data_IF_450055260527
#
_entry.id   IF_450055260527
#
_cell.length_a   1.000
_cell.length_b   1.000
_cell.length_c   1.000
_cell.angle_alpha   90.00
_cell.angle_beta   90.00
_cell.angle_gamma   90.00
#
_symmetry.space_group_name_H-M   'P 1'
#
loop_
_entity.id
_entity.type
_entity.pdbx_description
1 polymer ?
#
# COMPACT_ATOMS: atom_id res chain seq x y z
N UNK A 1 24.52 -27.14 2.44
CA UNK A 1 24.44 -26.19 1.54
C UNK A 1 23.04 -24.89 2.17
N UNK A 2 24.00 -23.97 2.87
CA UNK A 2 23.41 -22.95 3.79
C UNK A 2 21.77 -22.28 2.80
N UNK A 3 21.50 -22.61 3.63
CA UNK A 3 19.81 -21.74 2.93
C UNK A 3 19.86 -20.38 2.46
N UNK A 4 20.57 -19.77 3.16
CA UNK A 4 21.22 -18.34 2.65
C UNK A 4 22.00 -18.03 0.73
N UNK A 5 22.94 -19.07 1.02
CA UNK A 5 23.06 -19.27 -0.76
C UNK A 5 22.15 -19.36 -1.57
N UNK A 6 21.59 -20.56 -1.54
CA UNK A 6 20.07 -21.15 -2.31
C UNK A 6 19.03 -19.66 -2.32
N UNK A 7 19.27 -18.92 -1.68
CA UNK A 7 18.61 -17.56 -1.58
C UNK A 7 19.26 -16.67 -2.35
N UNK A 8 20.52 -16.46 -2.02
CA UNK A 8 20.93 -15.83 -2.80
C UNK A 8 21.09 -15.78 -4.89
N UNK A 9 20.91 -17.29 -4.94
CA UNK A 9 20.78 -17.75 -6.27
C UNK A 9 19.36 -17.52 -6.82
N UNK A 10 18.25 -18.03 -5.85
CA UNK A 10 16.97 -17.94 -6.10
C UNK A 10 16.79 -16.25 -6.61
N UNK A 11 17.36 -15.15 -5.79
CA UNK A 11 16.85 -13.84 -5.90
C UNK A 11 17.97 -13.12 -7.11
N UNK A 12 18.40 -13.91 -7.92
CA UNK A 12 19.35 -13.64 -8.90
C UNK A 12 18.92 -14.65 -10.23
N UNK A 13 18.08 -15.21 -10.23
CA UNK A 13 17.86 -16.01 -11.22
C UNK A 13 16.11 -15.82 -11.59
N UNK A 14 15.42 -16.06 -10.46
CA UNK A 14 14.20 -15.72 -10.92
C UNK A 14 13.33 -16.78 -10.37
N UNK A 15 13.54 -17.78 -9.64
CA UNK A 15 13.06 -19.08 -9.46
C UNK A 15 12.30 -19.05 -7.89
N UNK A 16 11.68 -19.91 -7.46
CA UNK A 16 10.95 -20.10 -6.34
C UNK A 16 12.17 -20.20 -5.19
N UNK A 17 11.67 -19.14 -4.07
CA UNK A 17 12.48 -19.48 -2.68
C UNK A 17 12.61 -20.61 -2.01
N UNK A 18 13.52 -21.19 -1.49
CA UNK A 18 13.69 -21.88 -0.70
C UNK A 18 12.90 -22.09 0.33
N UNK A 19 12.22 -23.25 0.64
CA UNK A 19 10.92 -23.02 1.85
C UNK A 19 11.94 -22.97 3.31
N UNK A 20 12.04 -21.34 4.20
CA UNK A 20 12.44 -21.10 4.59
C UNK A 20 12.22 -21.54 6.26
N UNK A 21 10.80 -21.22 6.05
CA UNK A 21 9.56 -20.99 7.27
C UNK A 21 8.81 -20.29 8.29
N UNK A 22 7.85 -20.16 9.17
CA UNK A 22 7.65 -19.05 9.59
C UNK A 22 9.08 -18.18 10.96
N UNK A 23 9.63 -18.67 11.40
CA UNK A 23 10.59 -18.63 12.04
C UNK A 23 12.08 -17.65 11.11
N UNK A 24 11.94 -17.45 9.84
CA UNK A 24 12.64 -16.58 9.11
C UNK A 24 11.99 -15.12 8.36
N UNK A 25 10.53 -15.12 9.43
CA UNK A 25 10.39 -13.74 8.75
C UNK A 25 9.60 -13.32 10.61
N UNK A 26 9.78 -11.95 10.52
CA UNK A 26 9.38 -11.72 11.97
C UNK A 26 8.33 -10.12 11.73
N UNK A 27 7.53 -10.83 11.74
CA UNK A 27 6.47 -9.71 11.64
C UNK A 27 6.04 -8.39 12.31
N UNK A 28 5.56 -7.20 12.41
CA UNK A 28 5.21 -5.80 12.89
C UNK A 28 4.83 -6.47 14.39
N UNK A 29 4.11 -7.50 14.46
CA UNK A 29 3.48 -7.43 15.70
C UNK A 29 4.44 -8.36 16.48
N UNK A 30 5.67 -8.96 15.98
CA UNK A 30 6.76 -9.76 16.71
C UNK A 30 7.70 -8.80 16.92
N UNK A 31 8.12 -7.87 16.35
CA UNK A 31 9.04 -6.27 16.28
C UNK A 31 8.53 -5.87 17.38
N UNK A 32 6.65 -5.70 17.63
CA UNK A 32 6.67 -4.30 19.12
C UNK A 32 6.34 -5.63 20.01
N UNK A 33 6.20 -6.91 19.95
CA UNK A 33 6.11 -7.90 21.08
C UNK A 33 7.45 -7.78 22.28
N UNK A 34 8.63 -7.81 21.38
CA UNK A 34 10.04 -8.02 22.17
C UNK A 34 10.55 -6.37 22.43
N UNK A 35 9.66 -5.42 22.08
CA UNK A 35 9.87 -4.13 22.69
C UNK A 35 8.98 -3.68 24.12
N UNK A 36 8.51 -2.19 24.40
CA UNK A 36 8.10 -2.41 25.45
C UNK A 36 6.21 -2.12 24.96
N UNK A 37 5.75 -3.33 25.32
CA UNK A 37 4.39 -3.31 25.26
C UNK A 37 3.15 -2.71 25.95
N UNK A 38 3.87 -1.39 26.74
CA UNK A 38 2.84 -0.69 27.36
C UNK A 38 3.14 0.21 26.59
N UNK A 39 3.44 0.48 26.02
CA UNK A 39 3.27 1.57 24.49
C UNK A 39 2.04 1.23 23.52
N UNK A 40 1.56 2.38 23.09
CA UNK A 40 0.70 1.84 21.89
C UNK A 40 1.07 0.99 20.81
N UNK A 41 0.28 0.07 20.28
CA UNK A 41 0.57 -0.80 19.26
C UNK A 41 1.06 0.17 17.69
N UNK A 42 1.15 1.12 17.86
CA UNK A 42 1.92 1.94 16.57
C UNK A 42 2.79 3.13 17.31
N UNK A 43 3.52 3.66 16.31
CA UNK A 43 4.24 4.78 16.12
C UNK A 43 3.89 6.10 15.84
N UNK A 44 3.83 7.17 16.02
CA UNK A 44 3.44 8.21 14.94
C UNK A 44 4.76 8.85 14.55
N UNK A 45 4.83 8.94 13.16
CA UNK A 45 5.58 9.75 12.25
C UNK A 45 6.26 11.11 12.54
N UNK A 46 7.64 11.23 12.48
CA UNK A 46 8.04 11.71 12.20
C UNK A 46 8.82 12.74 10.81
N UNK A 47 8.77 13.82 10.54
CA UNK A 47 9.40 14.23 8.95
C UNK A 47 10.62 13.34 8.56
N UNK A 48 11.32 12.71 9.70
CA UNK A 48 12.98 11.81 9.08
C UNK A 48 11.77 10.56 8.79
N UNK A 49 10.87 10.22 9.25
CA UNK A 49 10.61 8.98 8.94
C UNK A 49 10.45 8.68 7.25
N UNK A 50 9.57 9.51 6.69
CA UNK A 50 9.20 9.99 5.32
C UNK A 50 10.14 9.95 4.39
N UNK A 51 11.36 9.77 4.68
CA UNK A 51 12.78 9.92 4.07
C UNK A 51 12.46 8.53 3.32
N UNK A 52 12.99 9.08 1.68
CA UNK A 52 13.17 7.64 1.02
C UNK A 52 14.43 6.64 1.55
N UNK A 53 14.24 5.38 1.75
CA UNK A 53 15.01 4.54 1.99
C UNK A 53 16.78 4.12 0.99
N UNK A 54 16.06 4.22 0.04
CA UNK A 54 16.97 3.97 -1.28
C UNK A 54 17.90 2.73 -1.09
N UNK A 55 17.10 1.26 -0.67
CA UNK A 55 18.49 0.50 -0.90
C UNK A 55 18.97 0.14 -1.78
N UNK A 56 20.30 -0.45 -1.87
CA UNK A 56 20.94 -0.87 -2.56
C UNK A 56 20.57 -2.42 -3.54
N UNK A 57 19.68 -3.27 -2.80
CA UNK A 57 19.33 -4.56 -3.74
C UNK A 57 17.84 -4.28 -4.59
N UNK A 58 17.69 -5.45 -4.70
CA UNK A 58 16.48 -5.09 -5.40
C UNK A 58 15.11 -4.83 -5.10
N UNK A 59 14.39 -3.61 -4.90
CA UNK A 59 13.12 -2.74 -4.39
C UNK A 59 12.21 -2.57 -4.91
N UNK A 60 11.63 -2.30 -4.35
CA UNK A 60 10.18 -0.84 -4.93
C UNK A 60 9.98 -0.11 -3.99
N UNK A 61 10.01 1.47 -3.67
CA UNK A 61 9.59 2.09 -2.95
C UNK A 61 8.95 2.76 -3.37
N UNK A 62 7.60 3.67 -3.07
CA UNK A 62 6.89 3.67 -3.23
C UNK A 62 6.02 5.33 -2.46
N UNK A 63 5.69 6.18 -2.80
CA UNK A 63 4.99 7.13 -2.48
C UNK A 63 3.30 7.74 -3.12
N UNK A 64 2.32 6.92 -2.28
CA UNK A 64 1.15 6.99 -2.90
C UNK A 64 0.48 8.07 -2.42
N UNK A 65 -0.95 8.74 -3.48
CA UNK A 65 -1.50 9.39 -2.69
C UNK A 65 -2.90 9.13 -3.09
N UNK A 66 -3.76 8.42 -2.09
CA UNK A 66 -5.15 8.58 -2.40
C UNK A 66 -5.92 9.44 -2.31
N UNK A 67 -7.06 9.59 -2.99
CA UNK A 67 -7.95 10.92 -3.11
C UNK A 67 -9.75 10.00 -3.05
N UNK A 68 -10.46 11.01 -2.24
CA UNK A 68 -11.73 10.82 -2.26
C UNK A 68 -12.11 11.86 -2.66
N UNK A 69 -12.95 12.45 -3.47
CA UNK A 69 -13.10 14.08 -3.77
C UNK A 69 -14.20 13.91 -3.07
N UNK A 70 -15.36 15.05 -2.68
CA UNK A 70 -16.29 15.54 -1.85
C UNK A 70 -17.85 15.02 -2.92
N UNK A 71 -17.41 14.93 -4.43
CA UNK A 71 -18.35 14.76 -4.62
C UNK A 71 -18.00 13.49 -5.47
N UNK A 72 -17.71 12.87 -5.06
CA UNK A 72 -17.69 10.98 -5.07
C UNK A 72 -16.26 10.50 -5.82
N UNK A 73 -15.48 10.83 -6.30
CA UNK A 73 -14.70 10.13 -7.38
C UNK A 73 -13.22 9.48 -6.82
N UNK A 74 -12.89 8.72 -7.65
CA UNK A 74 -11.22 8.46 -6.83
C UNK A 74 -10.29 9.08 -7.68
N UNK A 75 -9.67 9.58 -7.02
CA UNK A 75 -7.72 9.94 -7.82
C UNK A 75 -6.65 9.13 -6.97
N UNK A 76 -5.44 9.34 -7.75
CA UNK A 76 -4.41 8.93 -7.44
C UNK A 76 -3.33 9.48 -8.14
N UNK A 77 -2.18 10.06 -7.26
CA UNK A 77 -0.79 10.14 -7.65
C UNK A 77 -0.23 9.10 -7.17
N UNK A 78 1.13 8.90 -7.98
CA UNK A 78 2.09 7.82 -7.21
C UNK A 78 3.43 7.93 -8.30
N UNK A 79 4.48 8.13 -7.00
CA UNK A 79 5.66 7.92 -7.55
C UNK A 79 6.29 6.59 -7.01
N UNK A 80 6.84 5.63 -7.88
CA UNK A 80 7.53 4.23 -7.98
C UNK A 80 9.17 4.59 -8.36
N UNK A 81 10.26 4.58 -7.27
CA UNK A 81 11.51 4.30 -7.56
C UNK A 81 11.92 2.56 -6.96
N UNK A 82 12.54 1.76 -8.20
CA UNK A 82 12.86 0.34 -8.00
C UNK A 82 14.27 0.15 -8.33
N UNK A 83 14.89 0.05 -7.75
CA UNK A 83 15.76 -0.93 -8.17
C UNK A 83 16.02 -2.27 -8.53
N UNK A 84 15.63 -2.56 -10.24
CA UNK A 84 15.29 -3.46 -10.99
C UNK A 84 16.65 -5.11 -10.59
N UNK A 85 17.92 -4.11 -10.82
CA UNK A 85 19.04 -4.92 -10.96
C UNK A 85 19.88 -4.22 -10.42
N UNK A 86 20.59 -4.96 -8.92
CA UNK A 86 21.68 -3.95 -8.12
C UNK A 86 23.17 -3.70 -9.51
N UNK A 87 23.04 -1.97 -8.94
CA UNK A 87 24.29 -1.95 -9.54
C UNK A 87 24.05 -1.66 -11.56
N UNK A 88 22.98 -2.39 -11.64
CA UNK A 88 22.78 -2.22 -13.13
C UNK A 88 21.84 -1.15 -13.87
N UNK A 89 20.65 -0.97 -12.87
CA UNK A 89 19.39 -0.58 -13.40
C UNK A 89 18.48 -0.12 -12.11
N UNK A 90 18.45 0.89 -12.27
CA UNK A 90 17.29 1.62 -11.38
C UNK A 90 16.37 2.52 -12.25
N UNK A 91 15.21 2.76 -12.03
CA UNK A 91 13.96 3.51 -12.69
C UNK A 91 12.89 3.91 -11.55
N UNK A 92 12.26 5.16 -12.17
CA UNK A 92 11.67 5.67 -11.38
C UNK A 92 10.45 6.26 -12.58
N UNK A 93 8.90 5.75 -11.81
CA UNK A 93 7.89 5.97 -12.81
C UNK A 93 7.33 7.11 -11.66
N UNK A 94 6.02 7.67 -12.77
CA UNK A 94 4.60 9.03 -12.20
C UNK A 94 3.92 7.98 -12.73
N UNK A 95 2.57 7.63 -11.28
CA UNK A 95 1.64 7.33 -12.16
C UNK A 95 0.34 7.75 -11.65
N UNK A 96 -0.77 8.20 -12.46
CA UNK A 96 -1.85 9.03 -12.62
C UNK A 96 -3.31 7.97 -12.35
N UNK A 97 -4.12 7.92 -11.99
CA UNK A 97 -5.43 7.37 -12.13
C UNK A 97 -6.48 8.57 -11.45
N UNK A 98 -7.72 8.01 -12.10
CA UNK A 98 -8.99 8.63 -12.05
C UNK A 98 -9.95 7.66 -12.52
N UNK A 99 -11.35 8.06 -11.81
CA UNK A 99 -12.32 7.57 -11.68
C UNK A 99 -13.51 7.90 -11.02
N UNK A 100 -14.55 8.52 -11.99
CA UNK A 100 -15.84 8.37 -11.88
C UNK A 100 -16.77 7.37 -11.77
N UNK A 101 -17.22 6.98 -10.33
CA UNK A 101 -18.41 5.74 -10.83
C UNK A 101 -19.48 6.23 -11.63
N UNK A 102 -20.01 7.60 -12.11
CA UNK A 102 -20.59 8.18 -12.96
C UNK A 102 -20.49 7.79 -14.32
N UNK A 103 -19.02 7.81 -14.65
CA UNK A 103 -18.64 7.38 -16.19
C UNK A 103 -17.80 6.24 -15.99
N UNK A 104 -17.98 5.34 -15.70
CA UNK A 104 -16.85 4.05 -15.85
C UNK A 104 -16.42 4.28 -16.42
N UNK A 105 -16.57 3.81 -17.74
CA UNK A 105 -15.97 4.40 -19.01
C UNK A 105 -15.03 5.34 -19.04
N UNK A 106 -14.84 6.27 -18.64
CA UNK A 106 -14.18 7.14 -18.87
C UNK A 106 -12.60 7.17 -18.35
N UNK A 107 -12.61 6.05 -16.86
CA UNK A 107 -11.77 5.25 -16.06
C UNK A 107 -10.04 5.70 -16.91
N UNK A 108 -9.32 6.71 -16.22
CA UNK A 108 -7.62 6.74 -16.61
C UNK A 108 -7.36 6.24 -15.86
N UNK A 109 -6.02 5.72 -16.69
CA UNK A 109 -4.92 5.29 -16.10
C UNK A 109 -3.61 5.67 -16.68
N UNK A 110 -2.59 6.32 -16.19
CA UNK A 110 -1.38 7.06 -16.90
C UNK A 110 -0.21 6.34 -16.00
N UNK A 111 0.90 5.52 -16.69
CA UNK A 111 1.72 5.08 -16.07
C UNK A 111 3.01 5.71 -16.89
N UNK A 112 3.78 6.26 -16.33
CA UNK A 112 5.08 7.06 -17.06
C UNK A 112 6.40 6.71 -16.62
N UNK A 113 7.35 6.59 -17.21
CA UNK A 113 8.89 6.65 -16.86
C UNK A 113 9.47 7.75 -16.54
N UNK A 114 10.25 8.27 -15.55
CA UNK A 114 10.37 9.17 -15.54
C UNK A 114 11.81 9.49 -15.80
N UNK A 115 12.50 10.57 -15.70
CA UNK A 115 14.40 10.53 -15.99
C UNK A 115 14.66 11.70 -15.23
N UNK A 116 16.03 11.51 -14.95
CA UNK A 116 16.90 12.87 -13.73
C UNK A 116 16.68 13.27 -12.30
N UNK A 117 15.69 11.99 -12.09
CA UNK A 117 15.56 11.84 -10.88
C UNK A 117 16.43 12.11 -9.90
N UNK A 118 15.82 12.95 -8.67
CA UNK A 118 16.88 13.25 -7.39
C UNK A 118 15.85 13.53 -5.88
N UNK A 119 17.16 12.32 -4.91
CA UNK A 119 15.90 13.30 -3.53
C UNK A 119 16.32 14.32 -2.60
N UNK A 120 15.75 15.39 -2.39
CA UNK A 120 15.85 16.34 -1.85
C UNK A 120 15.64 16.35 -0.03
N UNK A 121 16.07 17.34 0.50
CA UNK A 121 15.43 17.87 2.12
C UNK A 121 15.45 16.90 2.77
N UNK A 122 16.73 16.08 3.07
CA UNK A 122 16.79 14.84 3.71
C UNK A 122 16.00 13.78 3.15
N UNK A 123 16.21 13.57 2.07
CA UNK A 123 15.28 12.70 1.33
C UNK A 123 14.40 11.98 1.24
N UNK A 124 13.20 13.25 1.95
CA UNK A 124 11.65 13.79 1.75
C UNK A 124 10.75 14.06 0.16
N UNK A 125 11.98 14.63 -0.22
CA UNK A 125 11.15 15.00 -1.61
C UNK A 125 11.46 14.56 -2.48
N UNK A 126 10.80 14.41 -3.83
CA UNK A 126 11.11 13.62 -5.20
C UNK A 126 11.40 14.89 -6.37
N UNK A 127 12.42 14.61 -6.94
CA UNK A 127 12.10 15.25 -8.37
C UNK A 127 12.75 14.78 -9.51
N UNK A 128 12.03 15.08 -10.60
CA UNK A 128 12.41 14.30 -12.05
C UNK A 128 11.89 15.15 -12.68
N UNK A 129 12.69 14.99 -14.09
CA UNK A 129 11.85 15.80 -15.26
C UNK A 129 10.25 15.87 -15.44
N UNK A 130 9.60 17.16 -15.28
CA UNK A 130 8.20 17.45 -15.26
C UNK A 130 7.39 16.69 -14.40
N UNK A 131 8.07 16.57 -13.14
CA UNK A 131 8.00 16.33 -11.91
C UNK A 131 8.37 16.60 -10.65
N UNK A 132 7.56 17.19 -8.98
CA UNK A 132 7.90 16.96 -8.40
C UNK A 132 7.28 17.25 -7.10
N UNK A 133 7.19 16.12 -6.33
CA UNK A 133 6.52 15.48 -4.92
C UNK A 133 7.33 16.50 -3.65
N UNK A 134 7.15 17.25 -2.99
CA UNK A 134 7.69 17.91 -2.31
C UNK A 134 7.20 18.53 -0.99
N UNK A 135 7.73 17.53 0.59
CA UNK A 135 7.10 18.02 1.42
C UNK A 135 7.88 19.32 2.17
N UNK A 136 6.46 19.99 3.04
CA UNK A 136 6.88 21.31 3.75
C UNK A 136 7.43 21.22 4.37
N UNK A 137 8.49 22.25 4.73
CA UNK A 137 9.52 22.12 5.88
C UNK A 137 8.83 21.92 7.04
N UNK A 138 7.63 21.94 7.41
CA UNK A 138 7.12 21.89 8.75
C UNK A 138 6.49 20.14 8.98
N UNK A 139 6.79 19.32 7.70
CA UNK A 139 6.50 18.02 7.38
C UNK A 139 4.83 17.83 7.03
N UNK A 140 3.99 19.05 7.64
CA UNK A 140 2.94 19.15 7.09
C UNK A 140 1.91 18.76 6.18
N UNK A 141 2.37 18.76 4.86
CA UNK A 141 2.01 18.68 3.35
C UNK A 141 2.87 18.54 2.94
N UNK A 142 2.53 17.60 1.30
CA UNK A 142 2.46 17.55 0.14
C UNK A 142 2.64 18.61 -0.89
N UNK A 143 3.23 18.74 -1.92
CA UNK A 143 3.00 19.54 -3.10
C UNK A 143 3.22 18.74 -4.25
N UNK A 144 2.86 18.06 -5.10
CA UNK A 144 2.44 16.91 -6.62
C UNK A 144 2.38 18.00 -7.60
N UNK A 145 2.82 18.17 -8.34
CA UNK A 145 3.23 18.26 -9.34
C UNK A 145 3.64 17.30 -10.77
N UNK A 146 2.69 17.04 -11.59
CA UNK A 146 3.44 16.24 -12.67
C UNK A 146 2.95 16.89 -13.91
N UNK A 147 3.29 16.85 -15.02
CA UNK A 147 3.18 17.21 -16.46
C UNK A 147 4.30 16.07 -17.51
N UNK A 148 4.50 15.26 -16.88
CA UNK A 148 5.07 14.22 -17.48
C UNK A 148 4.04 13.24 -18.39
N UNK A 149 2.73 13.06 -18.74
CA UNK A 149 2.49 13.02 -19.11
C UNK A 149 1.65 13.97 -19.72
N UNK A 150 1.41 14.30 -20.91
CA UNK A 150 0.82 15.44 -21.54
C UNK A 150 -1.26 15.19 -21.83
N UNK A 151 -1.70 13.69 -21.68
CA UNK A 151 -2.85 13.25 -21.34
C UNK A 151 -3.38 13.22 -19.65
N UNK A 152 -2.34 13.02 -18.65
CA UNK A 152 -2.46 12.76 -17.29
C UNK A 152 -1.63 14.05 -16.65
N UNK A 153 -2.30 15.06 -16.49
CA UNK A 153 -0.88 16.00 -15.57
C UNK A 153 -1.84 16.59 -14.26
N UNK A 154 -1.27 16.56 -13.05
CA UNK A 154 -1.74 17.08 -11.84
C UNK A 154 -0.94 18.67 -11.38
N UNK A 155 -1.83 19.01 -10.17
CA UNK A 155 -1.19 19.75 -9.06
C UNK A 155 -2.01 19.84 -8.16
N UNK A 156 -1.38 19.57 -7.17
CA UNK A 156 -2.36 18.64 -5.57
C UNK A 156 -1.54 19.17 -4.18
N UNK A 157 -2.01 20.13 -3.74
CA UNK A 157 -1.70 19.52 -2.30
C UNK A 157 -2.12 18.62 -1.55
N UNK A 158 -1.37 17.99 -0.14
CA UNK A 158 -2.31 16.70 0.14
C UNK A 158 -1.63 17.45 1.70
N UNK A 159 -1.92 18.01 2.46
CA UNK A 159 -2.17 18.62 3.76
C UNK A 159 -2.43 17.35 5.07
N UNK A 160 -2.05 17.00 5.88
CA UNK A 160 -2.27 15.72 6.90
C UNK A 160 -3.44 16.68 7.78
N UNK A 161 -4.72 16.19 7.94
CA UNK A 161 -5.20 16.40 8.67
C UNK A 161 -5.29 16.10 10.69
N UNK A 162 -4.44 14.87 10.56
CA UNK A 162 -3.89 14.31 11.71
C UNK A 162 -2.91 13.78 12.07
N UNK A 163 -1.99 13.26 13.09
CA UNK A 163 -0.92 12.52 12.99
C UNK A 163 -0.60 11.53 12.31
N UNK A 164 0.48 10.76 11.06
CA UNK A 164 0.43 10.33 10.36
C UNK A 164 1.58 9.26 11.90
N UNK A 165 1.12 7.64 11.05
CA UNK A 165 1.48 6.83 12.32
C UNK A 165 2.35 5.60 11.23
N UNK A 166 2.89 4.67 12.08
CA UNK A 166 3.41 3.38 11.62
C UNK A 166 2.81 2.24 12.44
N UNK A 167 2.94 1.00 12.05
CA UNK A 167 2.71 -0.03 12.87
C UNK A 167 3.76 -0.79 13.94
N UNK A 168 3.39 -0.97 15.39
CA UNK A 168 4.86 -1.17 15.90
C UNK A 168 5.70 0.17 16.55
N UNK A 169 6.64 -0.30 16.21
CA UNK A 169 8.29 0.24 16.62
C UNK A 169 8.56 1.77 15.04
N UNK A 170 8.55 0.84 14.54
CA UNK A 170 9.28 1.10 13.05
C UNK A 170 9.03 0.67 11.85
N UNK A 171 7.36 0.21 11.84
CA UNK A 171 6.05 -0.19 10.75
C UNK A 171 7.16 -1.68 9.68
N UNK A 172 7.86 -2.32 10.12
CA UNK A 172 8.94 -3.31 9.38
C UNK A 172 8.65 -4.42 9.59
N UNK A 173 7.98 -4.80 9.23
CA UNK A 173 8.39 -6.66 8.86
C UNK A 173 9.79 -7.00 8.15
N UNK A 174 10.68 -7.87 8.50
CA UNK A 174 11.82 -8.13 8.35
C UNK A 174 11.67 -9.67 7.51
N UNK A 175 12.47 -10.24 6.53
CA UNK A 175 12.64 -11.62 6.14
C UNK A 175 14.37 -12.12 6.36
N UNK A 176 14.72 -13.35 7.05
CA UNK A 176 15.65 -13.51 7.19
C UNK A 176 16.13 -14.75 8.19
N UNK A 177 16.74 -15.71 7.86
CA UNK A 177 17.12 -16.24 9.38
C UNK A 177 18.15 -16.09 9.96
N UNK A 178 18.53 -15.03 10.05
CA UNK A 178 18.71 -14.10 10.94
C UNK A 178 18.75 -12.58 11.54
N UNK A 179 17.79 -12.13 12.13
CA UNK A 179 17.37 -10.97 12.38
C UNK A 179 18.22 -9.89 12.50
N UNK A 180 19.45 -10.07 13.07
CA UNK A 180 20.46 -8.80 13.34
C UNK A 180 20.85 -8.47 11.78
N UNK A 181 20.39 -9.62 10.75
CA UNK A 181 20.95 -9.27 9.52
C UNK A 181 19.92 -9.82 8.23
N UNK A 182 18.48 -9.34 8.19
CA UNK A 182 17.63 -9.06 7.25
C UNK A 182 18.10 -9.20 5.99
N UNK A 183 17.64 -10.27 4.66
CA UNK A 183 17.74 -9.84 3.69
C UNK A 183 17.14 -9.23 3.00
N UNK A 184 15.66 -8.61 3.47
CA UNK A 184 14.76 -8.34 3.08
C UNK A 184 14.11 -7.61 3.99
N UNK A 185 12.99 -6.25 3.51
CA UNK A 185 11.81 -6.18 4.63
C UNK A 185 10.81 -5.76 3.60
N UNK A 186 9.69 -5.20 4.54
CA UNK A 186 8.28 -4.86 4.15
C UNK A 186 8.18 -3.44 5.15
N UNK A 187 7.94 -2.14 4.40
CA UNK A 187 7.18 -1.50 5.56
C UNK A 187 6.61 -0.18 5.31
N UNK A 188 5.08 0.01 6.15
CA UNK A 188 4.41 1.00 5.63
C UNK A 188 4.21 2.09 6.50
N UNK A 189 4.20 3.43 6.13
CA UNK A 189 3.92 4.73 6.42
C UNK A 189 2.69 5.07 6.36
N UNK A 190 1.74 5.74 7.25
CA UNK A 190 0.99 6.28 6.52
C UNK A 190 0.39 7.56 6.82
N UNK A 191 -0.42 8.63 6.45
CA UNK A 191 -1.06 9.72 6.43
C UNK A 191 -2.73 9.27 6.81
N UNK A 192 -3.43 8.71 7.28
CA UNK A 192 -4.45 8.50 7.54
C UNK A 192 -5.30 9.52 6.93
N UNK A 193 -5.27 10.56 6.87
CA UNK A 193 -6.45 11.54 6.99
C UNK A 193 -5.94 12.78 6.42
N UNK A 194 -5.98 13.45 5.11
CA UNK A 194 -5.45 14.55 4.40
C UNK A 194 -6.42 15.11 3.71
N UNK A 195 -6.40 16.19 4.21
CA UNK A 195 -7.18 17.47 2.89
C UNK A 195 -6.09 17.31 2.05
N UNK A 196 -7.35 17.27 0.60
CA UNK A 196 -6.44 17.26 -0.85
C UNK A 196 -7.55 18.02 -1.66
N UNK A 197 -6.52 18.96 -2.09
CA UNK A 197 -6.96 20.16 -2.54
C UNK A 197 -6.11 20.34 -4.66
N UNK A 198 -6.73 20.82 -5.20
CA UNK A 198 -5.87 21.18 -6.85
C UNK A 198 -6.36 20.99 -7.59
N UNK A 199 -5.85 20.48 -8.35
CA UNK A 199 -6.42 20.02 -10.00
C UNK A 199 -6.25 18.73 -10.59
N UNK A 200 -6.37 18.23 -11.68
CA UNK A 200 -6.09 17.14 -12.57
C UNK A 200 -6.53 17.75 -13.90
N UNK A 201 -4.88 17.45 -14.87
CA UNK A 201 -5.63 18.17 -16.53
C UNK A 201 -5.55 16.60 -16.94
N UNK A 202 -7.31 16.29 -17.50
CA UNK A 202 -7.18 14.51 -18.21
C UNK A 202 -7.73 14.57 -19.25
N UNK A 203 -6.65 14.63 -20.27
CA UNK A 203 -6.83 14.44 -21.87
C UNK A 203 -7.46 15.95 -22.35
N UNK A 204 -6.56 17.22 -21.52
CA UNK A 204 -7.32 18.42 -21.60
C UNK A 204 -8.08 18.95 -20.82
N UNK A 205 -8.95 17.88 -20.07
CA UNK A 205 -9.94 18.54 -19.76
C UNK A 205 -9.37 18.84 -17.98
N UNK A 206 -9.74 19.89 -17.69
CA UNK A 206 -9.65 20.41 -16.22
C UNK A 206 -10.76 19.40 -14.88
N UNK A 207 -10.03 18.69 -14.37
CA UNK A 207 -10.92 18.57 -13.32
C UNK A 207 -10.65 19.07 -11.58
N UNK A 208 -10.93 19.76 -10.83
CA UNK A 208 -11.25 20.76 -10.03
C UNK A 208 -10.90 19.35 -8.90
N UNK A 209 -9.72 19.11 -7.93
CA UNK A 209 -10.20 18.09 -6.38
C UNK A 209 -10.03 18.87 -5.32
N UNK A 210 -11.48 18.66 -4.82
CA UNK A 210 -11.51 19.17 -2.94
C UNK A 210 -11.56 17.71 -2.67
N UNK A 211 -10.77 17.25 -1.54
CA UNK A 211 -12.42 16.46 -0.61
C UNK A 211 -10.73 15.62 0.33
N UNK A 212 -10.89 14.53 0.72
CA UNK A 212 -10.13 13.49 1.20
C UNK A 212 -8.94 12.72 0.63
N UNK A 213 -7.87 12.47 1.62
CA UNK A 213 -6.52 11.43 0.80
C UNK A 213 -5.73 10.66 1.92
N UNK A 214 -5.33 9.98 1.49
CA UNK A 214 -4.84 9.08 2.07
C UNK A 214 -3.12 8.93 1.43
N UNK A 215 -1.95 8.89 2.59
CA UNK A 215 -1.19 8.53 2.32
C UNK A 215 -0.30 7.45 2.64
N UNK A 216 0.53 7.02 1.51
CA UNK A 216 1.07 5.89 1.82
C UNK A 216 2.45 5.86 1.13
N UNK A 217 3.51 5.83 2.42
CA UNK A 217 4.99 5.45 1.65
C UNK A 217 5.26 4.49 2.29
N UNK A 218 5.54 3.42 0.94
CA UNK A 218 5.89 1.81 1.26
C UNK A 218 7.27 1.30 0.74
N UNK A 219 8.16 0.56 1.71
CA UNK A 219 9.02 -0.24 1.07
C UNK A 219 8.89 -1.56 0.86
N UNK A 220 9.34 -2.29 -0.07
CA UNK A 220 9.00 -3.42 -0.37
C UNK A 220 10.95 -3.97 -1.01
N UNK A 221 11.56 -4.43 0.33
CA UNK A 221 13.04 -4.34 -0.01
C UNK A 221 13.27 -6.03 -0.20
N UNK A 222 12.29 -6.03 -1.65
CA UNK A 222 12.41 -7.64 -1.66
C UNK A 222 11.66 -7.49 -3.54
N UNK A 223 11.83 -8.57 -4.15
CA UNK A 223 10.73 -8.94 -5.01
C UNK A 223 9.73 -9.63 -5.14
N UNK A 224 8.55 -8.52 -5.58
CA UNK A 224 7.32 -8.77 -5.15
C UNK A 224 6.64 -10.37 -4.99
N UNK A 225 7.36 -11.50 -5.76
CA UNK A 225 6.76 -12.21 -5.82
C UNK A 225 7.55 -13.30 -4.54
N UNK A 226 8.72 -12.95 -3.70
CA UNK A 226 9.17 -13.43 -2.65
C UNK A 226 8.82 -12.98 -1.76
N UNK A 227 8.14 -11.31 -1.74
CA UNK A 227 7.97 -11.05 -0.59
C UNK A 227 6.60 -11.35 0.15
N UNK A 228 5.47 -11.44 -0.85
CA UNK A 228 4.06 -12.10 -0.47
C UNK A 228 3.45 -12.56 -2.00
N UNK A 229 2.46 -13.66 -1.13
CA UNK A 229 1.36 -13.95 -1.98
C UNK A 229 -0.14 -13.30 -2.69
N UNK A 230 -0.37 -12.66 -1.63
CA UNK A 230 -1.76 -12.42 -2.00
C UNK A 230 -1.58 -10.72 -0.82
N UNK A 231 -2.38 -9.95 -0.91
CA UNK A 231 -2.77 -8.66 -0.33
C UNK A 231 -4.01 -7.87 -0.35
N UNK A 232 -4.59 -7.67 0.81
CA UNK A 232 -5.84 -7.41 1.02
C UNK A 232 -5.43 -5.87 1.43
N UNK A 233 -5.98 -4.57 0.84
CA UNK A 233 -5.84 -3.31 1.06
C UNK A 233 -7.07 -2.81 1.47
N UNK A 234 -7.78 -2.13 2.54
CA UNK A 234 -8.52 -0.88 2.74
C UNK A 234 -8.51 0.68 2.54
N UNK A 235 -9.16 1.65 2.31
CA UNK A 235 -8.96 2.78 2.63
C UNK A 235 -10.19 3.57 2.61
N UNK A 236 -10.83 3.76 4.10
CA UNK A 236 -12.33 4.17 4.27
C UNK A 236 -12.14 5.46 4.47
N UNK A 237 -12.84 6.23 3.85
CA UNK A 237 -12.91 7.82 4.41
C UNK A 237 -14.66 8.43 4.09
N UNK A 238 -14.86 8.56 5.04
CA UNK A 238 -16.08 8.94 5.80
C UNK A 238 -16.35 10.89 6.21
N UNK A 239 -16.94 11.38 6.83
CA UNK A 239 -17.12 12.84 6.97
C UNK A 239 -16.19 13.25 8.25
N UNK A 240 -15.89 12.27 9.15
CA UNK A 240 -15.02 12.94 10.07
C UNK A 240 -13.95 11.62 10.54
N UNK A 241 -13.81 10.29 10.59
CA UNK A 241 -13.14 9.17 9.93
C UNK A 241 -12.88 9.01 9.13
N UNK A 242 -11.28 7.86 9.31
CA UNK A 242 -11.03 7.12 8.22
C UNK A 242 -10.49 5.77 8.94
N UNK A 243 -10.38 4.93 8.12
CA UNK A 243 -10.04 3.90 8.64
C UNK A 243 -8.97 2.89 6.74
N UNK A 244 -7.96 2.19 8.02
CA UNK A 244 -7.04 2.12 6.42
C UNK A 244 -6.49 0.49 7.39
N UNK A 245 -6.37 -0.47 6.26
CA UNK A 245 -5.87 -1.65 6.86
C UNK A 245 -4.60 -1.87 5.28
N UNK A 246 -3.56 -2.64 5.13
CA UNK A 246 -2.65 -3.13 4.66
C UNK A 246 -2.20 -4.66 5.30
N UNK A 247 -3.19 -5.45 4.58
CA UNK A 247 -2.97 -7.45 4.42
C UNK A 247 -1.79 -7.79 3.68
N UNK A 248 -1.14 -8.75 4.04
CA UNK A 248 -0.66 -9.61 3.11
C UNK A 248 -0.35 -10.83 3.72
N UNK A 249 0.00 -12.03 2.81
CA UNK A 249 0.30 -13.18 3.06
C UNK A 249 1.19 -13.58 2.79
N UNK A 250 2.71 -13.98 3.03
CA UNK A 250 3.53 -14.48 2.46
C UNK A 250 3.37 -15.92 1.70
N UNK A 251 4.52 -15.73 0.73
CA UNK A 251 4.49 -17.31 -0.17
C UNK A 251 4.95 -18.34 1.04
N UNK A 252 4.51 -19.27 0.90
CA UNK A 252 5.06 -20.77 1.30
C UNK A 252 6.43 -20.78 1.78
N UNK A 253 7.37 -20.14 1.08
CA UNK A 253 8.66 -19.93 1.70
C UNK A 253 8.79 -19.21 2.87
N UNK A 254 7.77 -18.84 3.43
CA UNK A 254 7.47 -18.08 4.94
C UNK A 254 6.57 -18.36 5.61
N UNK A 255 6.38 -19.53 5.28
CA UNK A 255 4.90 -20.28 6.17
C UNK A 255 3.64 -19.79 5.92
N UNK A 256 3.39 -19.11 4.96
CA UNK A 256 2.02 -18.36 4.18
C UNK A 256 1.57 -17.80 5.50
N UNK A 257 2.52 -17.11 6.14
CA UNK A 257 2.20 -16.10 7.28
C UNK A 257 1.86 -14.69 6.92
N UNK A 258 0.90 -14.56 7.47
CA UNK A 258 -0.03 -13.59 7.73
C UNK A 258 0.13 -12.12 8.22
N UNK A 259 0.30 -11.28 7.63
CA UNK A 259 0.83 -10.02 8.80
C UNK A 259 0.09 -8.99 7.61
N UNK A 260 -1.16 -7.96 9.12
CA UNK A 260 -2.12 -6.95 8.91
C UNK A 260 -1.39 -6.00 9.60
N UNK A 261 -1.04 -4.61 8.86
CA UNK A 261 -1.46 -3.27 9.47
C UNK A 261 -2.10 -2.44 9.56
N UNK A 262 -2.46 -1.43 10.10
CA UNK A 262 -4.08 -0.86 9.84
C UNK A 262 -3.70 0.54 11.34
N UNK A 263 -4.68 1.22 11.13
CA UNK A 263 -5.17 2.39 12.16
C UNK A 263 -6.20 3.24 11.59
N UNK A 264 -7.68 3.72 12.68
CA UNK A 264 -8.26 4.42 12.53
C UNK A 264 -7.94 5.86 13.11
N UNK A 265 -8.38 6.96 12.21
CA UNK A 265 -8.29 8.55 12.17
C UNK A 265 -9.12 9.13 12.16
N UNK A 266 -9.66 9.93 13.73
CA UNK A 266 -10.84 10.63 13.44
C UNK A 266 -10.75 12.48 13.88
N UNK A 267 -11.61 13.25 13.29
CA UNK A 267 -11.52 14.44 14.40
C UNK A 267 -10.24 15.01 14.28
N UNK A 268 -8.94 14.98 13.46
CA UNK A 268 -7.57 14.90 13.70
C UNK A 268 -6.86 14.21 14.50
N UNK A 269 -7.08 13.28 15.47
CA UNK A 269 -6.42 12.43 16.33
C UNK A 269 -6.31 11.29 15.88
N UNK A 270 -5.39 10.12 16.06
CA UNK A 270 -5.74 9.20 15.71
C UNK A 270 -6.11 8.58 16.60
N UNK A 271 -7.37 7.24 16.23
CA UNK A 271 -7.85 6.49 17.43
C UNK A 271 -7.25 5.39 18.06
N UNK A 272 -6.50 4.43 17.18
CA UNK A 272 -5.47 3.34 16.97
C UNK A 272 -4.77 3.44 16.27
N UNK A 273 -3.55 3.09 16.12
CA UNK A 273 -2.93 1.94 14.92
C UNK A 273 -2.83 0.58 15.24
N UNK A 274 -3.24 0.02 14.85
CA UNK A 274 -3.43 -1.80 14.81
C UNK A 274 -2.71 -2.55 14.13
N UNK A 275 -2.67 -3.68 14.21
CA UNK A 275 -1.33 -4.73 14.21
C UNK A 275 -2.07 -6.04 14.11
N UNK A 276 -3.49 -6.21 14.53
CA UNK A 276 -4.44 -7.50 14.70
C UNK A 276 -5.46 -7.53 14.12
N UNK A 277 -5.15 -7.18 12.61
CA UNK A 277 -6.37 -7.38 11.91
C UNK A 277 -6.72 -8.25 10.73
N UNK A 278 -7.97 -8.20 10.62
CA UNK A 278 -8.05 -9.24 9.49
C UNK A 278 -8.83 -8.86 8.10
N UNK A 279 -8.40 -9.12 7.48
CA UNK A 279 -9.63 -9.37 5.75
C UNK A 279 -9.99 -10.13 5.37
N UNK A 280 -11.14 -10.58 5.48
CA UNK A 280 -11.85 -12.31 5.47
C UNK A 280 -12.58 -12.23 3.67
N UNK A 281 -12.23 -12.67 2.72
CA UNK A 281 -13.23 -13.04 1.82
C UNK A 281 -13.90 -13.73 2.25
N UNK A 282 -15.30 -13.40 2.72
CA UNK A 282 -16.10 -14.61 3.28
C UNK A 282 -16.87 -15.24 1.76
N UNK A 283 -17.12 -14.53 0.22
CA UNK A 283 -17.42 -15.27 -0.75
C UNK A 283 -16.58 -14.39 -2.00
N UNK A 284 -15.91 -15.59 -2.66
CA UNK A 284 -15.00 -15.15 -3.71
C UNK A 284 -15.87 -15.94 -5.27
N UNK A 285 -15.33 -15.16 -6.23
CA UNK A 285 -15.71 -16.55 -7.60
C UNK A 285 -14.84 -16.33 -8.05
N UNK A 286 -14.06 -17.47 -8.92
CA UNK A 286 -13.31 -16.99 -9.83
C UNK A 286 -13.33 -16.19 -10.54
N UNK A 287 -12.69 -15.66 -11.34
CA UNK A 287 -12.68 -14.83 -12.46
C UNK A 287 -12.30 -16.03 -13.54
N UNK A 288 -13.47 -15.80 -14.75
CA UNK A 288 -13.27 -16.79 -15.65
C UNK A 288 -12.08 -17.06 -16.70
N UNK A 289 -11.42 -15.42 -16.70
CA UNK A 289 -10.01 -15.52 -17.87
C UNK A 289 -8.86 -15.82 -16.82
N UNK A 290 -8.71 -16.16 -15.95
CA UNK A 290 -7.72 -16.11 -14.98
C UNK A 290 -7.54 -16.81 -13.58
N UNK A 291 -8.66 -17.10 -13.61
CA UNK A 291 -9.20 -18.36 -12.24
C UNK A 291 -8.88 -18.29 -10.82
N UNK A 292 -8.21 -16.56 -10.64
CA UNK A 292 -8.35 -15.89 -9.14
C UNK A 292 -9.48 -15.96 -9.00
N UNK A 293 -9.29 -16.00 -7.39
CA UNK A 293 -10.74 -15.86 -6.51
C UNK A 293 -11.40 -14.61 -6.05
N UNK A 294 -12.15 -13.95 -7.49
CA UNK A 294 -12.36 -12.48 -7.09
C UNK A 294 -13.73 -12.43 -6.04
N UNK A 295 -12.93 -11.61 -4.86
CA UNK A 295 -14.11 -11.64 -3.70
C UNK A 295 -14.98 -10.84 -4.02
N UNK A 296 -16.16 -11.15 -3.56
CA UNK A 296 -17.98 -10.39 -3.44
C UNK A 296 -18.45 -10.12 -2.32
N UNK A 297 -17.92 -11.28 -1.17
CA UNK A 297 -18.00 -10.51 -0.31
C UNK A 297 -16.76 -10.55 0.79
N UNK A 298 -16.98 -9.38 1.32
CA UNK A 298 -15.76 -8.86 2.21
C UNK A 298 -15.79 -8.62 3.44
N UNK A 299 -14.83 -8.86 4.64
CA UNK A 299 -15.41 -8.54 5.87
C UNK A 299 -13.69 -7.82 6.57
N UNK A 300 -13.59 -6.23 6.79
CA UNK A 300 -12.09 -5.92 7.23
C UNK A 300 -12.67 -5.46 8.79
N UNK A 301 -11.62 -6.36 9.56
CA UNK A 301 -11.65 -6.02 11.46
C UNK A 301 -10.28 -5.58 11.44
N UNK A 302 -10.64 -4.50 12.08
CA UNK A 302 -9.47 -3.86 12.62
C UNK A 302 -9.49 -3.91 14.53
N UNK A 303 -8.67 -4.35 14.54
CA UNK A 303 -8.72 -4.68 16.55
C UNK A 303 -7.13 -4.41 17.14
N UNK A 304 -7.64 -3.39 18.39
CA UNK A 304 -6.15 -2.96 18.97
C UNK A 304 -6.99 -2.07 19.98
N UNK A 305 -6.14 -0.79 20.38
CA UNK A 305 -6.53 -0.13 21.65
C UNK A 305 -6.50 0.85 21.10
N UNK A 306 -7.31 1.87 21.99
CA UNK A 306 -7.08 3.04 21.84
C UNK A 306 -6.77 3.90 22.65
N UNK A 307 -6.10 5.24 22.55
CA UNK A 307 -4.69 5.99 23.42
C UNK A 307 -4.96 6.04 25.22
N UNK A 308 -5.99 5.50 25.35
CA UNK A 308 -6.54 5.32 27.15
C UNK A 308 -6.27 3.79 26.62
N UNK A 309 -5.99 2.63 26.86
CA UNK A 309 -5.73 1.84 26.52
C UNK A 309 -6.88 0.90 26.70
N UNK A 310 -8.10 1.19 26.15
CA UNK A 310 -9.62 0.60 26.17
C UNK A 310 -9.84 -0.21 24.59
N UNK A 311 -9.94 -1.59 24.60
CA UNK A 311 -10.22 -2.21 23.31
C UNK A 311 -10.96 -1.11 22.56
N UNK A 312 -10.59 -1.34 21.01
CA UNK A 312 -11.33 -0.72 20.08
C UNK A 312 -11.15 -1.94 19.16
N UNK A 313 -12.62 -2.10 18.41
CA UNK A 313 -12.67 -2.66 17.36
C UNK A 313 -13.70 -2.04 16.15
N UNK A 314 -13.27 -1.90 15.40
CA UNK A 314 -13.65 -1.64 14.46
C UNK A 314 -14.06 -2.55 12.43
N UNK A 315 -15.27 -2.67 12.05
CA UNK A 315 -15.51 -3.65 10.98
C UNK A 315 -16.17 -2.62 9.77
N UNK A 316 -15.72 -3.06 8.93
CA UNK A 316 -16.68 -3.01 7.25
C UNK A 316 -17.23 -4.26 7.14
N UNK A 317 -18.08 -4.23 6.53
CA UNK A 317 -18.75 -5.66 5.57
C UNK A 317 -19.17 -4.72 4.53
N UNK A 318 -18.83 -5.42 3.72
CA UNK A 318 -19.36 -5.49 2.28
C UNK A 318 -19.38 -6.28 1.05
N UNK A 319 -20.89 -6.60 0.64
CA UNK A 319 -20.90 -6.99 -0.67
C UNK A 319 -20.64 -6.39 -1.99
N UNK A 320 -19.32 -6.63 -2.61
CA UNK A 320 -18.75 -5.74 -3.36
C UNK A 320 -20.21 -5.60 -4.51
N UNK A 321 -20.22 -4.62 -5.67
CA UNK A 321 -21.10 -4.37 -6.34
C UNK A 321 -20.12 -4.50 -7.47
N UNK A 322 -20.33 -4.10 -8.82
CA UNK A 322 -19.02 -4.06 -10.09
C UNK A 322 -17.68 -3.73 -9.61
N UNK A 323 -16.79 -4.24 -9.79
CA UNK A 323 -15.36 -3.71 -9.53
C UNK A 323 -15.06 -2.29 -10.58
N UNK A 324 -14.14 -1.94 -10.18
CA UNK A 324 -13.88 -0.56 -10.47
C UNK A 324 -12.73 -0.89 -11.80
N UNK A 325 -12.03 -1.91 -11.00
CA UNK A 325 -10.33 -2.47 -12.24
C UNK A 325 -10.29 -3.84 -11.98
N UNK A 326 -9.62 -4.26 -12.85
CA UNK A 326 -8.89 -5.63 -12.27
C UNK A 326 -7.53 -5.49 -13.57
N UNK A 327 -6.45 -5.03 -12.86
CA UNK A 327 -5.38 -4.65 -12.88
C UNK A 327 -4.43 -5.74 -13.44
N UNK A 328 -3.87 -6.00 -14.86
CA UNK A 328 -2.72 -7.03 -14.83
C UNK A 328 -1.55 -6.47 -15.14
N UNK A 329 -1.00 -6.80 -13.57
CA UNK A 329 0.62 -6.29 -13.39
C UNK A 329 1.64 -6.28 -14.53
N UNK A 330 1.36 -7.74 -14.91
CA UNK A 330 2.49 -7.82 -16.09
C UNK A 330 2.09 -6.89 -17.40
N UNK A 331 0.74 -6.94 -17.90
CA UNK A 331 0.29 -5.56 -18.48
C UNK A 331 0.94 -4.34 -18.35
N UNK A 332 1.07 -4.19 -16.94
CA UNK A 332 1.96 -2.58 -16.68
C UNK A 332 3.17 -2.50 -16.76
N UNK A 333 3.92 -3.56 -15.93
CA UNK A 333 5.17 -4.02 -15.93
C UNK A 333 6.08 -3.23 -17.42
N UNK A 334 7.02 -2.57 -17.68
CA UNK A 334 7.93 -2.16 -18.61
C UNK A 334 8.33 -3.36 -19.26
N UNK A 335 8.52 -3.50 -20.27
CA UNK A 335 9.09 -4.99 -21.46
C UNK A 335 10.01 -5.66 -20.92
N UNK A 336 11.22 -4.74 -20.46
CA UNK A 336 12.54 -5.03 -20.12
C UNK A 336 12.66 -5.91 -18.46
N UNK A 337 11.39 -5.66 -17.48
CA UNK A 337 11.17 -6.33 -16.54
C UNK A 337 11.01 -7.65 -16.89
N UNK A 338 9.68 -7.19 -18.15
CA UNK A 338 8.84 -8.66 -18.59
C UNK A 338 9.54 -10.21 -18.62
N UNK A 339 10.83 -9.34 -19.24
CA UNK A 339 11.87 -10.60 -20.00
C UNK A 339 12.54 -11.59 -18.74
N UNK A 340 12.81 -10.79 -17.41
CA UNK A 340 13.34 -11.12 -16.34
C UNK A 340 12.32 -11.57 -15.57
N UNK A 341 11.09 -11.05 -15.52
CA UNK A 341 9.98 -12.05 -14.35
C UNK A 341 9.70 -13.20 -15.30
N UNK A 342 9.58 -13.07 -16.75
CA UNK A 342 9.07 -14.39 -17.00
C UNK A 342 9.54 -15.90 -16.81
N UNK A 343 10.60 -15.69 -16.66
CA UNK A 343 11.86 -17.04 -15.87
C UNK A 343 11.07 -17.87 -14.49
N UNK A 344 9.88 -16.89 -13.81
CA UNK A 344 9.11 -17.40 -13.11
C UNK A 344 7.90 -18.31 -13.81
N UNK A 345 7.85 -19.76 -13.50
CA UNK A 345 6.52 -20.24 -14.15
C UNK A 345 5.17 -19.64 -13.26
N UNK A 346 4.23 -19.31 -13.98
CA UNK A 346 2.97 -19.42 -14.11
C UNK A 346 2.08 -18.58 -13.16
N UNK A 347 2.60 -17.31 -12.40
CA UNK A 347 2.06 -16.96 -11.68
C UNK A 347 1.54 -15.64 -12.18
N UNK A 348 0.33 -15.23 -12.67
CA UNK A 348 -0.45 -14.09 -13.42
C UNK A 348 -0.86 -13.27 -12.43
N UNK A 349 0.22 -11.85 -12.18
CA UNK A 349 -0.19 -11.21 -10.65
C UNK A 349 -1.47 -10.33 -11.44
N UNK A 350 -3.01 -10.65 -10.50
CA UNK A 350 -3.99 -9.34 -10.73
C UNK A 350 -4.26 -9.00 -9.50
N UNK A 351 -4.53 -7.32 -10.05
CA UNK A 351 -5.73 -6.54 -8.63
C UNK A 351 -6.86 -6.44 -8.50
N UNK A 352 -7.71 -6.91 -7.85
CA UNK A 352 -9.18 -6.48 -7.87
C UNK A 352 -9.39 -5.43 -7.36
N UNK A 353 -9.94 -4.35 -7.72
CA UNK A 353 -10.11 -2.99 -7.41
C UNK A 353 -11.57 -2.10 -6.79
N UNK A 354 -12.30 -1.66 -6.05
CA UNK A 354 -13.25 -1.84 -5.59
C UNK A 354 -13.54 -0.27 -5.13
N UNK A 355 -14.06 0.55 -5.36
CA UNK A 355 -14.81 1.75 -4.92
C UNK A 355 -15.83 2.19 -4.75
N UNK A 356 -16.82 1.67 -3.49
CA UNK A 356 -18.22 1.72 -3.15
C UNK A 356 -18.34 2.89 -1.78
N UNK A 357 -19.44 2.96 -1.97
CA UNK A 357 -20.10 3.29 -0.50
C UNK A 357 -19.91 2.24 0.85
N UNK A 358 -19.56 2.61 1.56
CA UNK A 358 -19.80 1.67 2.60
C UNK A 358 -20.00 1.89 4.50
N UNK A 359 -20.33 1.58 5.47
CA UNK A 359 -20.66 1.68 6.61
C UNK A 359 -19.33 1.58 7.71
N UNK A 360 -18.45 2.39 8.18
CA UNK A 360 -17.62 1.18 9.22
C UNK A 360 -18.48 1.79 10.92
N UNK A 361 -18.34 0.44 11.40
CA UNK A 361 -18.57 -0.04 12.78
C UNK A 361 -17.85 0.98 13.58
N UNK A 362 -17.48 1.24 14.43
CA UNK A 362 -16.49 1.21 15.72
C UNK A 362 -17.16 1.49 17.21
N UNK A 363 -16.07 0.15 17.91
CA UNK A 363 -16.74 -0.01 19.22
C UNK A 363 -15.34 0.12 19.97
N UNK A 364 -15.10 1.32 21.10
CA UNK A 364 -14.24 1.27 21.46
C UNK A 364 -14.72 1.68 23.28
N UNK A 365 -14.18 0.12 24.19
CA UNK A 365 -15.03 -0.12 25.28
C UNK A 365 -16.33 -0.39 24.92
N UNK A 366 -17.49 0.15 25.84
CA UNK A 366 -18.89 0.21 25.84
C UNK A 366 -19.59 1.22 24.59
N UNK A 367 -18.63 1.84 24.23
CA UNK A 367 -19.66 2.54 22.87
C UNK A 367 -19.22 2.53 22.14
N UNK A 368 -20.38 2.32 21.24
CA UNK A 368 -20.27 1.98 19.40
C UNK A 368 -21.02 3.04 18.93
N UNK A 369 -20.20 3.58 17.76
CA UNK A 369 -20.60 4.30 16.51
C UNK A 369 -20.56 3.90 15.07
N UNK A 370 -21.16 4.44 14.38
CA UNK A 370 -20.96 3.98 13.02
C UNK A 370 -20.64 5.35 12.10
N UNK A 371 -20.31 5.02 10.92
CA UNK A 371 -20.07 6.30 9.66
C UNK A 371 -19.88 5.78 8.65
N UNK A 372 -20.83 6.33 7.77
CA UNK A 372 -20.95 6.52 6.04
C UNK A 372 -19.98 6.86 5.36
N UNK A 373 -19.36 6.01 4.32
CA UNK A 373 -18.63 6.85 3.59
C UNK A 373 -17.83 6.04 2.44
N UNK A 374 -16.49 6.27 1.44
CA UNK A 374 -16.54 5.75 0.85
C UNK A 374 -15.22 4.87 0.98
N UNK A 375 -15.27 3.38 0.73
CA UNK A 375 -14.26 2.62 0.41
C UNK A 375 -13.68 2.25 -0.82
N UNK A 376 -12.06 2.46 -0.53
CA UNK A 376 -11.30 2.05 -2.03
C UNK A 376 -10.62 0.73 -1.23
N UNK A 377 -10.59 -0.12 -1.74
CA UNK A 377 -10.23 -1.83 -1.40
C UNK A 377 -9.63 -2.36 -2.27
N UNK A 378 -8.51 -3.03 -2.49
CA UNK A 378 -7.89 -4.10 -3.29
C UNK A 378 -7.55 -5.39 -2.65
N UNK A 379 -8.02 -6.62 -3.80
CA UNK A 379 -7.41 -7.32 -3.26
C UNK A 379 -6.44 -7.99 -4.57
N UNK A 380 -4.92 -8.58 -3.72
CA UNK A 380 -4.01 -8.97 -4.91
C UNK A 380 -3.76 -10.21 -4.75
N UNK A 381 -3.40 -10.49 -6.14
CA UNK A 381 -2.72 -12.07 -5.90
C UNK A 381 -1.49 -12.32 -7.14
N UNK A 382 -0.91 -12.57 -6.42
CA UNK A 382 1.05 -12.82 -7.10
C UNK A 382 0.97 -14.17 -7.44
N UNK A 383 0.82 -14.96 -6.24
CA UNK A 383 1.40 -16.56 -6.35
C UNK A 383 0.07 -17.40 -5.34
N UNK A 384 0.11 -18.59 -5.33
CA UNK A 384 -0.95 -19.54 -4.67
C UNK A 384 0.01 -19.53 -3.58
N UNK A 385 -0.72 -19.00 -2.48
CA UNK A 385 -0.67 -19.20 -1.21
C UNK A 385 -0.28 -20.78 -0.86
N UNK A 386 -1.58 -21.63 -1.24
CA UNK A 386 -1.65 -22.94 -1.31
C UNK A 386 -1.63 -23.71 -2.14
N UNK A 387 -0.07 -24.02 -2.86
CA UNK A 387 0.10 -25.02 -4.01
C UNK A 387 -0.54 -26.33 -3.75
N UNK A 388 -1.27 -26.96 -4.09
CA UNK A 388 -1.67 -28.09 -4.33
C UNK A 388 0.05 -28.91 -4.08
N UNK A 389 0.35 -29.66 -2.99
CA UNK A 389 2.00 -30.78 -3.28
C UNK A 389 2.32 -31.65 -4.70
#
# INVERSE_FOLDING_TARGET
MLNWAKGAISSAVGTAEPIYGPEAIRTVQQHYAAGDTTKPTYSELKSQDLAWALPSGTNVETQVFYIVTDDGKFGMAQVIHSVVVPGIKTTAQFNIKFFDPKKPEDKLWSSVPVSNWSFHTGNTSFYADNVAVILSEDGGSYKIKSQADPNAQCSIVFTRLSPGFMGGTDGRTTYGTDQTKPWGQIRHLFWPRCKVEGSFILKGETVTIDGKGLFIHALQDMKPHHAAATWNFANFQGPTTSAIMMEFTTPPSYGTTCVAVGGLAKDGDIIAGTIDNTAEHVKAVDDPEVNWPEPKDIKFTWNGKDKDGKDMVAVIEKSWGPRMDRVDIMGEVPGFVKKIASATAGTRPYIYQFFEPATLKIKVGDQETTEDGIIFSEATFISDPNPSS
#
